data_IF_725616929143
#
_entry.id   IF_725616929143
#
_cell.length_a   1.000
_cell.length_b   1.000
_cell.length_c   1.000
_cell.angle_alpha   90.00
_cell.angle_beta   90.00
_cell.angle_gamma   90.00
#
_symmetry.space_group_name_H-M   'P 1'
#
loop_
_entity.id
_entity.type
_entity.pdbx_description
1 polymer ?
#
# COMPACT_ATOMS: atom_id res chain seq x y z
N UNK A 1 -61.75 3.56 12.64
CA UNK A 1 -63.06 4.52 11.75
C UNK A 1 -62.87 5.83 11.08
N UNK A 2 -62.98 6.20 10.40
CA UNK A 2 -63.68 7.16 9.66
C UNK A 2 -62.54 8.39 9.79
N UNK A 3 -62.09 8.55 7.87
CA UNK A 3 -62.54 9.17 7.05
C UNK A 3 -62.62 10.97 7.25
N UNK A 4 -61.55 11.68 6.67
CA UNK A 4 -62.96 12.48 5.88
C UNK A 4 -61.24 12.76 4.55
N UNK A 5 -62.36 13.56 3.21
CA UNK A 5 -61.63 13.57 2.58
C UNK A 5 -62.03 15.50 2.58
N UNK A 6 -60.74 16.35 1.85
CA UNK A 6 -61.37 17.80 1.00
C UNK A 6 -60.62 17.61 0.18
N UNK A 7 -61.15 18.01 -0.97
CA UNK A 7 -61.00 18.20 -2.73
C UNK A 7 -61.06 19.58 -2.54
N UNK A 8 -60.93 20.62 -3.27
CA UNK A 8 -60.62 22.08 -4.16
C UNK A 8 -59.97 22.23 -5.24
N UNK A 9 -60.60 22.51 -6.28
CA UNK A 9 -59.95 22.58 -7.26
C UNK A 9 -59.92 24.37 -7.66
N UNK A 10 -59.45 24.37 -9.32
CA UNK A 10 -58.50 25.34 -9.47
C UNK A 10 -58.95 26.65 -9.69
N UNK A 11 -58.17 27.86 -10.12
CA UNK A 11 -58.42 29.33 -10.52
C UNK A 11 -57.67 29.35 -11.65
N UNK A 12 -58.08 29.84 -13.09
CA UNK A 12 -57.96 29.92 -13.88
C UNK A 12 -57.63 31.75 -14.09
N UNK A 13 -56.26 31.95 -14.49
CA UNK A 13 -56.14 33.51 -15.03
C UNK A 13 -55.23 33.23 -16.00
N UNK A 14 -56.09 34.48 -17.15
CA UNK A 14 -55.65 35.01 -18.66
C UNK A 14 -54.61 35.15 -18.68
N UNK A 15 -54.11 34.63 -19.74
CA UNK A 15 -53.06 35.08 -21.28
C UNK A 15 -53.29 37.04 -21.21
N UNK A 16 -52.51 37.49 -21.79
CA UNK A 16 -52.42 38.44 -23.09
C UNK A 16 -50.95 38.78 -23.55
N UNK A 17 -50.85 38.35 -24.99
CA UNK A 17 -49.79 38.77 -25.65
C UNK A 17 -48.39 38.53 -25.96
N UNK A 18 -48.24 38.24 -27.13
CA UNK A 18 -47.42 37.29 -27.74
C UNK A 18 -46.37 38.72 -27.99
N UNK A 19 -45.22 38.56 -28.40
CA UNK A 19 -44.55 39.11 -29.53
C UNK A 19 -43.53 38.18 -29.95
N UNK A 20 -43.59 37.36 -31.06
CA UNK A 20 -42.67 37.11 -32.40
C UNK A 20 -41.66 37.19 -31.94
N UNK A 21 -40.40 36.45 -31.39
CA UNK A 21 -38.95 36.21 -32.02
C UNK A 21 -38.68 34.66 -32.66
N UNK A 22 -37.92 34.87 -33.93
CA UNK A 22 -37.77 34.03 -34.62
C UNK A 22 -36.82 32.57 -34.15
N UNK A 23 -37.24 31.55 -34.29
CA UNK A 23 -36.33 30.24 -34.23
C UNK A 23 -34.91 30.59 -35.18
N UNK A 24 -34.31 30.18 -34.84
CA UNK A 24 -32.76 30.39 -35.67
C UNK A 24 -32.47 28.66 -34.77
N UNK A 25 -32.41 27.41 -35.36
CA UNK A 25 -31.63 26.60 -35.15
C UNK A 25 -29.94 26.46 -35.14
N UNK A 26 -29.35 26.40 -34.02
CA UNK A 26 -28.10 26.27 -33.74
C UNK A 26 -27.81 24.93 -33.81
N UNK A 27 -27.26 24.21 -35.05
CA UNK A 27 -26.83 23.21 -35.21
C UNK A 27 -25.15 23.15 -34.07
N UNK A 28 -25.46 21.93 -33.00
CA UNK A 28 -24.50 21.68 -31.77
C UNK A 28 -23.31 20.91 -32.54
N UNK A 29 -22.07 21.57 -32.74
CA UNK A 29 -21.45 20.60 -32.96
C UNK A 29 -20.91 19.96 -31.68
N UNK A 30 -20.83 18.29 -31.73
CA UNK A 30 -20.40 17.59 -30.94
C UNK A 30 -18.56 17.51 -29.95
N UNK A 31 -18.65 18.72 -29.33
CA UNK A 31 -17.07 18.82 -28.57
C UNK A 31 -17.31 17.73 -28.00
N UNK A 32 -16.25 16.54 -28.48
CA UNK A 32 -15.68 15.86 -27.62
C UNK A 32 -14.42 16.48 -26.86
N UNK A 33 -14.81 16.43 -25.39
CA UNK A 33 -14.44 16.70 -23.94
C UNK A 33 -13.23 15.95 -23.78
N UNK A 34 -11.94 16.07 -24.22
CA UNK A 34 -10.92 15.10 -23.58
C UNK A 34 -10.92 16.11 -22.77
N UNK A 35 -10.88 15.44 -21.60
CA UNK A 35 -10.53 15.94 -20.01
C UNK A 35 -9.23 15.67 -20.06
N UNK A 36 -8.55 16.49 -20.16
CA UNK A 36 -7.43 16.37 -19.70
C UNK A 36 -7.58 16.58 -17.78
N UNK A 37 -6.93 15.99 -17.27
CA UNK A 37 -6.94 15.93 -16.01
C UNK A 37 -5.77 16.90 -15.57
N UNK A 38 -6.03 18.19 -15.24
CA UNK A 38 -5.13 19.28 -15.11
C UNK A 38 -4.90 19.13 -13.13
N UNK A 39 -3.99 18.91 -13.43
CA UNK A 39 -2.89 18.08 -11.65
C UNK A 39 -3.52 19.75 -11.24
N UNK A 40 -4.33 19.77 -10.12
CA UNK A 40 -4.73 20.88 -9.18
C UNK A 40 -3.35 20.68 -8.13
N UNK A 41 -2.48 21.12 -8.14
CA UNK A 41 -1.81 21.39 -6.14
C UNK A 41 -2.90 22.44 -6.00
N UNK A 42 -3.87 21.73 -4.90
CA UNK A 42 -4.58 22.97 -4.21
C UNK A 42 -3.82 23.29 -3.04
N UNK A 43 -3.58 24.52 -2.96
CA UNK A 43 -3.06 25.05 -1.31
C UNK A 43 -3.84 24.61 -0.16
N UNK A 44 -2.72 23.85 0.60
CA UNK A 44 -3.67 23.37 1.88
C UNK A 44 -4.04 24.81 2.40
N UNK A 45 -5.62 25.28 2.25
CA UNK A 45 -5.95 26.06 3.23
C UNK A 45 -5.88 26.68 4.54
N UNK A 46 -4.94 27.86 4.36
CA UNK A 46 -4.53 28.77 5.49
C UNK A 46 -6.05 29.21 6.04
N UNK A 47 -6.45 29.22 7.30
CA UNK A 47 -8.06 29.91 7.46
C UNK A 47 -7.52 30.71 7.20
N UNK A 48 -8.71 31.15 5.76
CA UNK A 48 -8.70 32.79 5.51
C UNK A 48 -8.93 33.64 5.87
N UNK A 49 -9.60 33.65 7.07
CA UNK A 49 -10.19 34.75 8.06
C UNK A 49 -8.99 35.08 8.92
N UNK A 50 -7.64 34.66 9.04
CA UNK A 50 -6.43 35.44 9.67
C UNK A 50 -5.29 36.16 8.27
N UNK A 51 -5.12 35.43 7.24
CA UNK A 51 -4.24 35.93 6.60
C UNK A 51 -3.97 37.35 6.77
N UNK A 52 -3.36 38.46 7.66
CA UNK A 52 -3.34 39.96 7.07
C UNK A 52 -2.09 40.16 6.95
N UNK A 53 -2.05 41.67 6.18
CA UNK A 53 -0.24 41.97 6.13
C UNK A 53 -0.94 43.97 6.56
N UNK A 54 0.72 43.99 6.34
CA UNK A 54 0.19 46.15 6.85
C UNK A 54 -0.36 46.04 8.26
N UNK A 55 0.14 45.50 9.44
CA UNK A 55 0.07 45.27 10.64
C UNK A 55 -1.68 44.93 10.90
N UNK A 56 -2.31 44.04 9.82
CA UNK A 56 -3.50 43.86 10.07
C UNK A 56 -4.57 44.59 8.91
N UNK A 57 -4.09 45.62 8.61
CA UNK A 57 -5.28 46.54 7.44
C UNK A 57 -5.12 45.72 6.32
N UNK A 58 -4.66 45.07 5.81
CA UNK A 58 -5.09 44.23 4.39
C UNK A 58 -5.15 42.70 4.67
N UNK A 59 -6.49 42.24 3.89
CA UNK A 59 -6.86 41.02 3.95
C UNK A 59 -6.17 40.07 3.14
N UNK A 60 -5.83 39.26 2.99
CA UNK A 60 -5.89 38.09 1.69
C UNK A 60 -7.02 37.22 2.23
N UNK A 61 -7.46 36.79 0.46
CA UNK A 61 -7.62 35.99 0.61
C UNK A 61 -8.15 35.00 -0.99
N UNK A 62 -8.71 34.43 -1.17
CA UNK A 62 -8.58 33.44 -2.48
C UNK A 62 -7.49 32.95 -2.81
N UNK A 63 -6.21 32.64 -1.93
CA UNK A 63 -5.22 32.03 -2.53
C UNK A 63 -5.24 30.38 -3.14
N UNK A 64 -4.59 31.23 -4.60
CA UNK A 64 -4.56 29.87 -5.71
C UNK A 64 -3.84 29.82 -6.25
N UNK A 65 -3.04 28.35 -6.20
CA UNK A 65 -1.39 27.87 -6.97
C UNK A 65 -2.54 26.53 -7.90
N UNK A 66 -2.07 26.34 -9.14
CA UNK A 66 -2.72 25.92 -10.05
C UNK A 66 -0.99 25.53 -10.94
N UNK A 67 -1.16 23.68 -10.99
CA UNK A 67 0.14 23.90 -12.26
C UNK A 67 -1.12 23.19 -13.67
N UNK A 68 -0.41 24.03 -14.82
CA UNK A 68 -1.07 23.51 -16.09
C UNK A 68 0.26 22.86 -16.77
N UNK A 69 0.33 21.93 -17.44
CA UNK A 69 1.62 21.78 -18.48
C UNK A 69 2.98 22.10 -17.09
N UNK A 70 3.73 23.03 -18.18
CA UNK A 70 4.99 23.42 -17.97
C UNK A 70 5.18 24.92 -17.36
N UNK A 71 3.56 24.78 -16.39
CA UNK A 71 3.56 26.34 -16.19
C UNK A 71 2.65 26.42 -14.81
N UNK A 72 2.73 27.17 -13.49
CA UNK A 72 2.18 27.56 -12.09
C UNK A 72 1.60 28.69 -12.62
N UNK A 73 0.37 28.64 -12.31
CA UNK A 73 -0.14 29.68 -11.72
C UNK A 73 -0.51 30.03 -10.41
N UNK A 74 -0.03 31.34 -9.90
CA UNK A 74 -0.12 31.97 -8.24
C UNK A 74 -1.57 33.41 -8.42
N UNK A 75 -2.25 32.72 -7.62
CA UNK A 75 -3.19 34.30 -8.00
C UNK A 75 -3.53 34.04 -6.55
N UNK A 76 -4.40 35.60 -6.08
CA UNK A 76 -4.49 35.93 -4.73
C UNK A 76 -5.42 37.24 -4.21
N UNK A 77 -5.90 37.62 -3.68
CA UNK A 77 -7.10 38.86 -3.62
C UNK A 77 -6.82 39.69 -2.67
N UNK A 78 -6.44 40.91 -2.74
CA UNK A 78 -5.87 41.87 -1.85
C UNK A 78 -7.36 42.70 -1.38
N UNK A 79 -7.74 43.08 0.01
CA UNK A 79 -8.61 43.93 0.29
C UNK A 79 -7.77 44.78 0.98
N UNK A 80 -8.09 46.44 0.60
CA UNK A 80 -7.37 47.25 1.11
C UNK A 80 -8.26 47.92 1.90
N UNK A 81 -9.36 47.63 2.49
CA UNK A 81 -10.94 48.55 2.84
C UNK A 81 -9.92 49.38 3.91
N UNK A 82 -9.32 48.64 4.97
CA UNK A 82 -9.58 49.17 5.99
C UNK A 82 -7.00 50.00 6.01
N UNK A 83 -7.15 49.50 5.04
CA UNK A 83 -5.46 50.75 4.91
C UNK A 83 -5.68 52.28 4.67
N UNK A 84 -4.98 52.70 5.51
CA UNK A 84 -5.00 54.27 5.67
C UNK A 84 -3.63 54.34 4.86
N UNK A 85 -3.35 55.09 4.14
CA UNK A 85 -2.09 55.60 3.54
C UNK A 85 -1.96 56.72 3.26
N UNK A 86 -0.76 57.33 4.01
CA UNK A 86 -0.18 59.22 3.98
C UNK A 86 -0.10 59.21 2.21
N UNK A 87 -0.33 60.28 1.75
CA UNK A 87 -0.23 60.96 0.49
C UNK A 87 1.19 60.74 -0.32
N UNK A 88 2.11 60.89 0.42
CA UNK A 88 3.65 60.24 -0.03
C UNK A 88 3.83 59.26 0.60
N UNK A 89 3.23 58.25 1.05
CA UNK A 89 3.89 56.62 1.35
C UNK A 89 3.62 55.81 -0.01
N UNK A 90 4.12 54.87 -0.31
CA UNK A 90 4.33 53.76 -0.88
C UNK A 90 4.11 52.63 0.12
N UNK A 91 3.20 51.45 -0.27
CA UNK A 91 3.60 49.82 0.06
C UNK A 91 4.10 49.23 -1.26
N UNK A 92 5.18 48.37 -0.71
CA UNK A 92 5.34 47.04 -1.79
C UNK A 92 5.37 45.86 -1.46
N UNK A 93 4.54 45.15 -2.20
CA UNK A 93 3.84 43.97 -1.74
C UNK A 93 5.13 42.36 -2.84
N UNK A 94 5.82 42.35 -2.71
CA UNK A 94 6.71 41.04 -3.93
C UNK A 94 6.28 39.91 -3.43
N UNK A 95 5.58 39.01 -3.85
CA UNK A 95 5.32 37.60 -3.16
C UNK A 95 6.56 36.87 -3.71
N UNK A 96 6.64 35.70 -2.89
CA UNK A 96 7.83 35.56 -3.38
C UNK A 96 7.75 33.39 -3.22
N UNK A 97 7.94 32.91 -3.86
CA UNK A 97 7.98 31.27 -4.00
C UNK A 97 9.17 30.69 -3.89
N UNK A 98 8.94 29.95 -2.43
CA UNK A 98 10.54 29.43 -1.93
C UNK A 98 10.39 28.20 -1.47
N UNK A 99 11.66 27.17 -2.28
CA UNK A 99 11.35 25.83 -1.75
C UNK A 99 13.17 25.57 -1.70
N UNK A 100 13.42 24.28 -2.76
CA UNK A 100 15.23 24.64 -3.20
C UNK A 100 15.94 25.94 -3.77
N UNK A 101 15.03 26.53 -4.39
CA UNK A 101 15.35 27.84 -5.15
C UNK A 101 14.36 29.15 -4.79
N UNK A 102 14.45 30.42 -4.96
CA UNK A 102 13.28 30.93 -4.37
C UNK A 102 13.20 32.14 -5.63
N UNK A 103 11.74 32.33 -6.04
CA UNK A 103 11.52 32.91 -7.39
C UNK A 103 10.59 34.04 -6.62
N UNK A 104 11.09 35.78 -6.88
CA UNK A 104 10.31 36.45 -6.48
C UNK A 104 9.38 37.10 -7.87
N UNK A 105 8.13 37.23 -7.06
CA UNK A 105 7.19 37.49 -8.91
C UNK A 105 6.99 38.86 -8.63
N UNK A 106 6.10 39.26 -9.33
CA UNK A 106 5.60 40.79 -9.99
C UNK A 106 5.02 41.40 -8.55
N UNK A 107 6.02 42.55 -7.93
CA UNK A 107 5.68 43.28 -6.92
C UNK A 107 4.29 43.98 -7.10
N UNK A 108 3.48 43.96 -6.12
CA UNK A 108 2.34 45.08 -6.31
C UNK A 108 2.75 46.25 -5.27
N UNK A 109 2.19 47.22 -5.78
CA UNK A 109 2.87 48.88 -5.83
C UNK A 109 1.75 49.39 -5.60
N UNK A 110 1.54 49.79 -3.65
CA UNK A 110 0.07 50.51 -3.28
C UNK A 110 0.60 51.95 -3.10
N UNK A 111 -0.18 53.14 -3.39
CA UNK A 111 0.82 54.30 -3.76
C UNK A 111 -0.19 55.21 -3.07
N UNK A 112 0.07 55.98 -2.26
CA UNK A 112 -0.81 57.30 -2.05
C UNK A 112 -0.88 58.11 -3.04
N UNK A 113 -1.63 59.48 -2.52
CA UNK A 113 -2.54 60.14 -3.52
C UNK A 113 -0.89 61.39 -4.58
N UNK A 114 -0.59 61.67 -3.67
CA UNK A 114 0.93 62.40 -4.49
C UNK A 114 2.23 61.27 -4.81
N UNK A 115 1.98 60.03 -4.53
CA UNK A 115 3.56 59.13 -4.51
C UNK A 115 2.99 58.65 -5.85
N UNK A 116 1.46 58.22 -5.96
CA UNK A 116 0.81 57.98 -7.61
C UNK A 116 1.05 58.58 -8.57
N UNK A 117 1.09 60.48 -7.95
CA UNK A 117 1.22 60.97 -9.43
C UNK A 117 2.38 61.35 -9.94
N UNK A 118 3.61 61.09 -8.88
CA UNK A 118 5.10 61.06 -8.96
C UNK A 118 5.48 60.07 -9.78
N UNK A 119 4.31 58.23 -9.11
CA UNK A 119 5.19 57.46 -10.09
C UNK A 119 4.83 57.65 -11.39
N UNK A 120 3.82 58.41 -11.95
CA UNK A 120 2.85 58.38 -13.68
C UNK A 120 3.93 59.57 -14.10
N UNK A 121 4.85 60.01 -13.23
CA UNK A 121 5.54 61.60 -14.39
C UNK A 121 7.18 60.43 -13.97
N UNK A 122 7.43 59.27 -13.61
CA UNK A 122 8.52 58.84 -13.67
C UNK A 122 8.74 58.47 -15.27
N UNK A 123 10.25 58.25 -15.67
CA UNK A 123 10.22 58.36 -17.08
C UNK A 123 9.91 56.77 -17.41
N UNK A 124 10.15 55.91 -18.53
CA UNK A 124 9.50 54.70 -18.88
C UNK A 124 10.71 53.82 -18.12
N UNK A 125 12.13 54.06 -18.61
CA UNK A 125 12.99 53.16 -18.08
C UNK A 125 13.23 53.13 -16.36
N UNK A 126 12.24 54.04 -15.49
CA UNK A 126 12.35 53.95 -14.11
C UNK A 126 10.96 53.68 -13.98
N UNK A 127 10.31 52.73 -14.51
CA UNK A 127 9.36 52.01 -14.04
C UNK A 127 9.26 50.67 -14.03
N UNK A 128 8.57 50.12 -12.94
CA UNK A 128 9.10 48.51 -13.38
C UNK A 128 7.95 48.36 -13.88
N UNK A 129 8.01 47.72 -15.37
CA UNK A 129 6.92 47.41 -16.52
C UNK A 129 5.76 46.15 -15.65
N UNK A 130 6.75 45.54 -14.68
CA UNK A 130 5.69 44.07 -14.59
C UNK A 130 5.05 44.41 -13.24
N UNK A 131 5.20 45.61 -12.23
CA UNK A 131 4.84 45.79 -11.32
C UNK A 131 2.80 45.67 -11.28
N UNK A 132 2.63 45.74 -10.69
CA UNK A 132 1.20 45.89 -10.48
C UNK A 132 1.20 47.09 -10.11
N UNK A 133 0.50 47.94 -10.50
CA UNK A 133 0.37 49.55 -9.65
C UNK A 133 -0.96 49.77 -9.37
N UNK A 134 -1.20 50.61 -7.73
CA UNK A 134 -2.67 50.88 -7.47
C UNK A 134 -2.42 51.67 -7.05
N UNK A 135 -3.43 53.02 -7.13
CA UNK A 135 -3.31 54.11 -6.00
C UNK A 135 -4.81 53.42 -5.23
N UNK A 136 -4.28 53.66 -3.46
CA UNK A 136 -4.94 53.89 -2.49
C UNK A 136 -5.97 54.94 -2.68
N UNK A 137 -7.34 54.99 -2.23
CA UNK A 137 -8.05 56.02 -1.98
C UNK A 137 -8.77 55.43 -0.78
N UNK A 138 -8.12 56.11 0.14
CA UNK A 138 -8.54 56.04 1.71
C UNK A 138 -10.19 56.34 2.35
N UNK A 139 -10.37 55.64 3.04
CA UNK A 139 -11.90 55.18 3.72
C UNK A 139 -12.89 54.69 2.08
N UNK A 140 -12.50 53.69 1.19
CA UNK A 140 -13.33 53.56 -0.17
C UNK A 140 -12.79 52.10 0.07
N UNK A 141 -13.79 50.93 -0.50
CA UNK A 141 -13.93 49.53 -0.26
C UNK A 141 -13.25 49.55 -1.59
N UNK A 142 -11.90 48.88 -1.61
CA UNK A 142 -10.77 48.79 -2.73
C UNK A 142 -10.40 47.45 -2.47
N UNK A 143 -10.25 46.70 -3.73
CA UNK A 143 -9.93 45.25 -3.68
C UNK A 143 -8.74 45.02 -5.18
N UNK A 144 -7.46 44.31 -5.26
CA UNK A 144 -6.42 44.17 -5.86
C UNK A 144 -6.29 42.78 -6.20
N UNK A 145 -6.83 42.17 -7.48
CA UNK A 145 -6.38 40.75 -7.60
C UNK A 145 -5.03 40.70 -8.43
N UNK A 146 -4.13 39.90 -7.61
CA UNK A 146 -3.15 39.30 -8.23
C UNK A 146 -2.95 38.00 -9.07
N UNK A 147 -2.25 37.85 -10.12
CA UNK A 147 -2.39 37.13 -11.15
C UNK A 147 -1.05 36.87 -11.67
N UNK A 148 -0.57 35.84 -11.73
CA UNK A 148 0.64 35.65 -12.41
C UNK A 148 1.02 34.08 -12.54
N UNK A 149 1.68 34.09 -13.76
CA UNK A 149 1.92 32.71 -14.36
C UNK A 149 3.18 32.69 -14.88
N UNK A 150 4.17 31.96 -14.38
CA UNK A 150 5.88 31.50 -14.77
C UNK A 150 5.96 29.91 -14.99
N UNK A 151 7.23 29.64 -15.81
CA UNK A 151 7.28 28.69 -15.90
C UNK A 151 7.54 27.52 -14.86
N UNK A 152 7.11 26.24 -14.98
CA UNK A 152 7.06 25.45 -13.71
C UNK A 152 8.39 24.63 -13.77
N UNK A 153 8.89 24.40 -12.59
CA UNK A 153 10.39 23.71 -12.37
C UNK A 153 10.25 22.56 -11.41
N UNK A 154 10.70 21.94 -11.60
CA UNK A 154 10.27 20.63 -10.49
C UNK A 154 10.44 20.61 -9.14
N UNK A 155 11.45 21.33 -8.86
CA UNK A 155 11.71 22.20 -7.50
C UNK A 155 9.92 22.32 -7.08
N UNK A 156 9.06 22.91 -7.70
CA UNK A 156 8.09 23.40 -7.25
C UNK A 156 6.89 22.87 -7.01
N UNK A 157 7.05 21.27 -6.87
CA UNK A 157 6.54 20.43 -6.23
C UNK A 157 6.07 20.63 -4.78
N UNK A 158 6.95 20.91 -4.43
CA UNK A 158 6.33 21.47 -2.66
C UNK A 158 7.15 23.07 -2.40
N UNK A 159 6.15 24.18 -2.07
CA UNK A 159 6.80 25.61 -1.79
C UNK A 159 6.02 26.42 -0.38
N UNK A 160 7.05 27.21 0.01
CA UNK A 160 6.11 28.53 0.38
C UNK A 160 6.01 29.78 -0.20
N UNK A 161 4.79 29.94 -0.32
CA UNK A 161 4.24 31.38 -0.91
C UNK A 161 3.79 32.12 0.26
N UNK A 162 4.87 33.51 0.35
CA UNK A 162 4.91 34.00 1.43
C UNK A 162 5.54 35.44 0.47
N UNK A 163 5.28 36.49 1.15
CA UNK A 163 5.07 37.88 0.61
C UNK A 163 5.53 38.80 1.77
N UNK A 164 6.90 39.48 0.83
CA UNK A 164 7.49 40.88 1.67
C UNK A 164 6.71 41.77 1.41
N UNK A 165 6.83 42.46 2.43
CA UNK A 165 6.30 43.97 2.68
C UNK A 165 6.96 45.28 2.84
N UNK A 166 7.31 46.04 2.05
CA UNK A 166 8.33 46.93 2.05
C UNK A 166 6.94 48.38 2.33
N UNK A 167 7.77 49.35 3.14
CA UNK A 167 6.70 50.69 3.50
C UNK A 167 7.80 51.40 3.37
N UNK A 168 7.56 52.54 2.19
CA UNK A 168 8.54 53.41 1.74
C UNK A 168 8.02 54.18 2.14
N UNK A 169 8.53 55.80 2.72
CA UNK A 169 8.50 57.03 2.78
C UNK A 169 9.39 57.93 2.16
N UNK A 170 9.27 59.08 1.55
CA UNK A 170 10.07 60.05 1.32
C UNK A 170 11.08 59.41 -0.11
N UNK A 171 11.09 58.10 0.11
CA UNK A 171 12.58 57.37 -1.29
C UNK A 171 12.47 56.47 -0.01
N UNK A 172 12.71 56.46 1.43
CA UNK A 172 13.34 55.98 2.25
C UNK A 172 12.56 54.67 2.37
N UNK A 173 13.04 53.16 2.40
CA UNK A 173 13.02 52.45 3.05
C UNK A 173 12.07 52.43 4.89
N UNK A 174 11.17 52.53 5.53
CA UNK A 174 10.56 52.63 6.61
C UNK A 174 10.62 51.45 7.92
N UNK A 175 10.44 50.19 6.80
CA UNK A 175 9.53 49.17 7.43
C UNK A 175 9.72 48.31 6.30
N UNK A 176 10.17 46.90 6.69
CA UNK A 176 9.96 45.39 5.96
C UNK A 176 9.46 44.27 6.69
N UNK A 177 8.69 43.36 6.54
CA UNK A 177 8.10 42.26 7.06
C UNK A 177 7.84 41.44 6.41
N UNK A 178 7.62 40.15 6.33
CA UNK A 178 7.40 38.74 5.78
C UNK A 178 6.44 38.11 6.21
N UNK A 179 5.17 37.81 5.38
CA UNK A 179 4.46 36.68 6.27
C UNK A 179 4.28 35.59 5.31
N UNK A 180 4.12 34.75 6.16
CA UNK A 180 4.13 32.96 5.09
C UNK A 180 2.14 33.31 5.07
N UNK A 181 2.03 32.94 3.40
CA UNK A 181 0.88 33.11 2.61
C UNK A 181 -0.04 31.41 2.65
N UNK A 182 1.04 30.52 2.37
CA UNK A 182 0.73 29.16 2.05
C UNK A 182 1.74 28.40 2.01
N UNK A 183 1.58 27.11 2.66
CA UNK A 183 2.77 25.69 2.51
C UNK A 183 2.23 25.27 1.60
N UNK A 184 2.64 25.16 0.35
CA UNK A 184 1.97 24.12 -0.93
C UNK A 184 2.68 22.78 -0.73
N UNK A 185 2.19 21.74 -0.44
CA UNK A 185 2.70 20.26 -0.58
C UNK A 185 1.81 19.62 -1.52
N UNK A 186 2.80 18.91 -1.99
CA UNK A 186 1.80 18.09 -3.55
C UNK A 186 0.83 17.43 -2.35
N UNK A 187 0.11 17.43 -3.76
CA UNK A 187 -1.67 16.66 -2.99
C UNK A 187 -0.89 14.95 -3.19
N UNK A 188 -0.95 14.43 -2.27
CA UNK A 188 -0.49 13.04 -2.72
C UNK A 188 -1.68 11.78 -3.29
N UNK A 189 -1.13 11.74 -4.28
CA UNK A 189 -1.95 10.64 -5.76
C UNK A 189 -2.62 9.64 -4.94
N UNK A 190 -2.02 8.82 -3.99
CA UNK A 190 -2.08 7.33 -3.31
C UNK A 190 -3.18 8.43 -1.84
N UNK A 191 -3.95 8.07 -1.50
CA UNK A 191 -5.05 8.61 -0.65
C UNK A 191 -5.85 7.50 0.10
N UNK A 192 -6.09 7.35 1.46
CA UNK A 192 -7.04 6.19 2.32
C UNK A 192 -8.50 5.67 1.40
N UNK A 193 -8.88 5.86 0.52
CA UNK A 193 -9.53 5.51 -0.06
C UNK A 193 -9.07 4.98 -1.55
N UNK A 194 -7.89 5.13 -1.81
CA UNK A 194 -7.74 3.62 -2.59
C UNK A 194 -7.09 2.78 -2.05
N UNK A 195 -6.98 2.29 -0.86
CA UNK A 195 -6.86 0.59 0.11
C UNK A 195 -7.86 0.36 0.36
N UNK A 196 -8.42 -1.42 -0.04
CA UNK A 196 -9.05 -1.95 -0.58
C UNK A 196 -9.07 -2.98 0.90
N UNK A 197 -10.98 -2.68 1.23
CA UNK A 197 -10.88 -3.54 2.92
C UNK A 197 -11.02 -4.93 2.08
N UNK A 198 -10.21 -5.95 2.70
CA UNK A 198 -10.14 -7.11 2.31
C UNK A 198 -11.50 -7.98 3.06
N UNK A 199 -11.74 -9.09 2.42
CA UNK A 199 -13.14 -10.22 2.71
C UNK A 199 -12.66 -10.78 4.50
N UNK A 200 -13.70 -10.18 4.74
CA UNK A 200 -13.76 -10.80 6.35
C UNK A 200 -13.78 -12.52 5.95
N UNK A 201 -12.20 -12.91 7.12
CA UNK A 201 -12.32 -14.00 7.01
C UNK A 201 -12.97 -14.83 8.12
N UNK A 202 -13.72 -15.75 7.91
CA UNK A 202 -15.14 -16.51 9.17
C UNK A 202 -14.62 -17.17 9.89
N UNK A 203 -13.54 -18.21 9.33
CA UNK A 203 -12.53 -18.98 10.91
C UNK A 203 -11.38 -18.49 10.08
N UNK A 204 -10.61 -18.34 10.79
CA UNK A 204 -8.68 -18.35 10.80
C UNK A 204 -8.48 -19.30 10.98
N UNK A 205 -8.42 -20.17 9.84
CA UNK A 205 -7.58 -21.95 9.76
C UNK A 205 -5.96 -21.20 9.62
N UNK A 206 -5.16 -21.54 10.28
CA UNK A 206 -3.55 -21.82 9.94
C UNK A 206 -3.00 -23.38 10.14
N UNK A 207 -1.77 -23.71 9.74
CA UNK A 207 -0.99 -24.74 9.70
C UNK A 207 0.36 -24.16 9.81
N UNK A 208 1.50 -25.07 11.25
CA UNK A 208 2.30 -25.44 11.61
C UNK A 208 2.97 -26.58 10.53
N UNK A 209 3.85 -26.25 10.06
CA UNK A 209 4.48 -27.90 9.14
C UNK A 209 5.66 -28.20 9.21
N UNK A 210 6.44 -29.55 9.70
CA UNK A 210 7.96 -29.65 9.90
C UNK A 210 8.01 -31.18 9.17
N UNK A 211 9.09 -31.65 9.26
CA UNK A 211 9.83 -32.84 9.02
C UNK A 211 10.46 -33.35 10.29
N UNK A 212 10.62 -34.64 10.22
CA UNK A 212 11.01 -35.40 11.40
C UNK A 212 12.04 -36.52 10.83
N UNK A 213 13.10 -37.30 11.24
CA UNK A 213 14.09 -38.15 10.38
C UNK A 213 14.17 -38.97 11.75
N UNK A 214 12.91 -39.22 11.92
CA UNK A 214 13.16 -40.63 12.98
C UNK A 214 14.08 -42.20 12.50
N UNK A 215 14.82 -42.25 13.49
CA UNK A 215 15.10 -43.81 13.24
C UNK A 215 15.04 -44.63 14.07
N UNK A 216 14.71 -46.01 13.40
CA UNK A 216 14.18 -47.20 13.59
C UNK A 216 15.05 -48.17 13.98
N UNK A 217 14.45 -49.35 14.81
CA UNK A 217 15.57 -50.26 14.36
C UNK A 217 15.13 -51.30 13.13
N UNK A 218 15.96 -52.03 12.92
CA UNK A 218 15.86 -53.07 11.71
C UNK A 218 14.84 -53.66 11.75
N UNK A 219 13.85 -53.63 10.80
CA UNK A 219 12.15 -53.80 10.73
C UNK A 219 11.17 -53.77 12.01
N UNK A 220 11.74 -52.56 13.02
CA UNK A 220 10.95 -52.15 13.77
C UNK A 220 10.26 -50.72 13.79
N UNK A 221 9.29 -50.02 14.33
CA UNK A 221 8.42 -49.08 14.11
C UNK A 221 8.12 -48.40 15.52
N UNK A 222 8.84 -48.97 16.70
CA UNK A 222 8.94 -48.66 17.72
C UNK A 222 9.52 -47.46 18.04
N UNK A 223 9.18 -46.47 18.56
CA UNK A 223 10.01 -45.06 18.53
C UNK A 223 10.98 -44.76 19.86
N UNK A 224 12.19 -45.10 19.77
CA UNK A 224 13.22 -44.84 21.22
C UNK A 224 13.54 -43.40 20.55
N UNK A 225 13.40 -42.65 22.08
CA UNK A 225 13.82 -41.37 22.18
C UNK A 225 15.18 -41.07 22.15
N UNK A 226 15.91 -41.94 22.60
CA UNK A 226 17.66 -42.01 23.45
C UNK A 226 18.11 -42.94 21.97
N UNK A 227 17.47 -43.19 20.70
CA UNK A 227 18.15 -43.85 19.93
C UNK A 227 18.71 -42.80 18.69
N UNK A 228 20.05 -43.03 18.45
CA UNK A 228 20.37 -42.11 17.45
C UNK A 228 20.18 -40.87 17.63
N UNK A 229 19.36 -40.10 16.55
CA UNK A 229 19.30 -38.54 16.83
C UNK A 229 17.59 -38.24 17.41
N UNK A 230 17.14 -39.05 17.70
CA UNK A 230 15.35 -39.17 17.49
C UNK A 230 15.23 -38.41 18.71
N UNK A 231 15.99 -38.15 20.13
CA UNK A 231 15.82 -36.83 20.89
C UNK A 231 15.78 -35.48 20.44
N UNK A 232 16.54 -35.01 18.79
CA UNK A 232 16.26 -34.03 18.43
C UNK A 232 15.21 -34.03 17.59
N UNK A 233 15.05 -34.78 16.91
CA UNK A 233 13.80 -35.38 16.16
C UNK A 233 12.76 -35.25 16.54
N UNK A 234 12.32 -35.48 17.13
CA UNK A 234 10.96 -35.52 18.30
C UNK A 234 10.82 -34.01 19.49
N UNK A 235 12.16 -33.45 18.97
CA UNK A 235 12.16 -32.05 19.82
C UNK A 235 11.77 -31.22 19.02
N UNK A 236 11.95 -31.71 17.63
CA UNK A 236 11.26 -30.30 16.71
C UNK A 236 9.65 -30.43 16.41
N UNK A 237 9.18 -32.02 16.63
CA UNK A 237 7.51 -32.30 16.59
C UNK A 237 7.08 -31.24 17.98
N UNK A 238 7.66 -31.42 19.15
CA UNK A 238 7.38 -31.61 20.29
C UNK A 238 8.01 -29.74 20.23
N UNK A 239 8.21 -28.77 20.16
CA UNK A 239 8.49 -27.47 19.93
C UNK A 239 7.07 -26.58 18.89
N UNK A 240 6.84 -27.34 17.86
CA UNK A 240 5.82 -27.14 17.03
C UNK A 240 4.63 -27.10 17.89
N UNK A 241 4.17 -28.32 18.14
CA UNK A 241 3.28 -28.68 18.95
C UNK A 241 2.79 -27.70 20.60
N UNK A 242 3.76 -27.54 20.99
CA UNK A 242 4.02 -26.35 21.95
C UNK A 242 3.58 -24.89 21.86
N UNK A 243 4.57 -24.45 20.56
CA UNK A 243 3.91 -23.05 20.01
C UNK A 243 2.55 -23.04 20.15
N UNK A 244 1.91 -23.37 19.20
CA UNK A 244 0.43 -24.21 19.24
C UNK A 244 -0.74 -24.46 20.36
N UNK A 245 0.10 -25.34 20.98
CA UNK A 245 -0.80 -25.43 22.20
C UNK A 245 -0.68 -24.58 23.72
N UNK A 246 0.38 -24.53 24.34
CA UNK A 246 0.41 -23.18 24.84
C UNK A 246 0.08 -21.55 24.41
N UNK A 247 -0.98 -21.50 23.07
CA UNK A 247 -1.29 -20.13 22.87
C UNK A 247 -2.86 -20.25 23.01
N UNK A 248 -3.49 -19.54 23.82
CA UNK A 248 -4.91 -19.36 24.39
C UNK A 248 -5.20 -18.73 23.59
N UNK A 249 -4.89 -18.41 22.46
CA UNK A 249 -6.00 -17.84 21.11
C UNK A 249 -6.34 -18.39 20.00
N UNK A 250 -5.74 -19.77 20.36
CA UNK A 250 -5.95 -21.04 19.46
C UNK A 250 -6.13 -21.88 19.64
N UNK A 251 -6.68 -22.92 18.94
CA UNK A 251 -6.94 -24.54 18.88
C UNK A 251 -6.91 -25.41 18.08
N UNK A 252 -6.72 -26.22 18.18
CA UNK A 252 -5.79 -27.44 17.65
C UNK A 252 -7.00 -27.92 16.91
N UNK A 253 -7.25 -28.29 16.00
CA UNK A 253 -7.99 -28.58 15.11
C UNK A 253 -7.80 -29.80 14.11
N UNK A 254 -6.82 -30.19 13.65
CA UNK A 254 -6.27 -31.37 13.17
C UNK A 254 -4.72 -31.44 13.53
N UNK A 255 -4.28 -32.89 13.47
CA UNK A 255 -2.41 -33.06 14.10
C UNK A 255 -2.54 -34.35 12.45
N UNK A 256 -1.79 -33.74 11.26
CA UNK A 256 -1.75 -34.57 10.03
C UNK A 256 -0.24 -35.08 10.34
N UNK A 257 -0.31 -36.87 10.66
CA UNK A 257 1.36 -37.55 10.18
C UNK A 257 1.42 -37.94 8.86
N UNK A 258 2.69 -37.88 8.47
CA UNK A 258 2.82 -38.85 6.87
C UNK A 258 4.06 -39.36 7.29
N UNK A 259 3.95 -40.45 7.33
CA UNK A 259 5.41 -41.71 7.01
C UNK A 259 5.65 -41.76 6.00
N UNK A 260 7.25 -41.81 5.79
CA UNK A 260 7.66 -42.59 4.16
C UNK A 260 8.79 -43.20 5.07
N UNK A 261 8.86 -44.27 3.86
CA UNK A 261 9.97 -45.61 3.38
C UNK A 261 10.92 -45.11 2.28
N UNK A 262 11.77 -45.58 2.64
CA UNK A 262 12.53 -45.96 1.49
C UNK A 262 12.46 -46.90 0.17
N UNK A 263 12.83 -46.71 -0.98
CA UNK A 263 12.56 -47.58 -1.41
C UNK A 263 13.60 -49.15 -1.67
N UNK A 264 14.35 -49.08 -0.89
CA UNK A 264 14.94 -49.94 -0.45
C UNK A 264 14.25 -51.61 0.54
N UNK A 265 14.14 -52.55 -0.33
CA UNK A 265 13.70 -53.39 0.07
C UNK A 265 11.93 -54.36 -0.25
N UNK A 266 11.33 -54.97 -0.21
CA UNK A 266 10.31 -55.44 -0.77
C UNK A 266 8.94 -54.78 -0.40
N UNK A 267 8.42 -54.30 -1.26
CA UNK A 267 7.42 -53.02 -1.39
C UNK A 267 5.80 -53.20 -0.13
N UNK A 268 6.11 -54.59 0.07
CA UNK A 268 4.51 -54.88 1.02
C UNK A 268 5.42 -54.75 2.69
N UNK A 269 6.84 -55.17 2.29
CA UNK A 269 7.21 -54.78 3.83
C UNK A 269 7.18 -52.77 3.75
N UNK A 270 7.29 -52.46 3.25
CA UNK A 270 7.70 -50.91 3.16
C UNK A 270 6.28 -50.30 3.59
N UNK A 271 5.74 -50.96 2.87
CA UNK A 271 3.58 -50.61 3.05
C UNK A 271 3.34 -51.05 4.60
N UNK A 272 3.73 -51.91 5.11
CA UNK A 272 4.05 -52.38 6.78
C UNK A 272 4.48 -51.20 7.30
N UNK A 273 5.77 -51.29 7.32
CA UNK A 273 6.77 -50.29 8.22
C UNK A 273 6.11 -48.42 7.71
N UNK A 274 5.82 -48.20 6.80
CA UNK A 274 5.63 -46.89 6.51
C UNK A 274 4.23 -46.77 7.58
N UNK A 275 3.12 -47.57 7.20
CA UNK A 275 2.15 -47.10 7.99
C UNK A 275 2.08 -47.48 10.06
N UNK A 276 3.16 -48.52 10.33
CA UNK A 276 3.52 -48.59 11.86
C UNK A 276 4.35 -47.31 12.44
N UNK A 277 5.10 -47.04 11.11
CA UNK A 277 6.21 -45.91 11.93
C UNK A 277 5.05 -44.42 11.97
N UNK A 278 4.30 -44.26 11.03
CA UNK A 278 3.03 -43.69 11.19
C UNK A 278 2.42 -43.13 12.57
N UNK A 279 1.68 -44.63 12.77
CA UNK A 279 0.88 -44.59 14.11
C UNK A 279 1.71 -44.52 14.80
N UNK A 280 2.85 -45.06 15.06
CA UNK A 280 3.98 -45.30 16.38
C UNK A 280 4.45 -43.30 16.30
N UNK A 281 4.25 -42.79 15.85
CA UNK A 281 4.53 -41.50 15.96
C UNK A 281 3.80 -40.48 16.46
N UNK A 282 1.83 -41.14 15.87
CA UNK A 282 0.85 -40.39 16.38
C UNK A 282 0.65 -40.98 18.33
N UNK A 283 0.87 -42.32 18.39
CA UNK A 283 1.00 -42.65 19.21
C UNK A 283 1.86 -42.07 20.46
N UNK A 284 2.80 -41.99 19.99
CA UNK A 284 4.16 -41.19 20.93
C UNK A 284 3.27 -39.44 20.91
N UNK A 285 3.01 -38.90 19.97
CA UNK A 285 2.36 -37.08 20.92
C UNK A 285 0.79 -37.80 20.91
N UNK A 286 0.57 -38.06 20.73
CA UNK A 286 -0.89 -38.40 21.93
C UNK A 286 -0.54 -39.07 23.23
N UNK A 287 0.21 -39.65 23.51
CA UNK A 287 0.42 -39.79 25.04
C UNK A 287 1.30 -38.67 26.04
N UNK A 288 1.87 -37.97 25.09
CA UNK A 288 2.87 -36.94 25.34
C UNK A 288 2.10 -35.77 25.87
N UNK A 289 1.04 -35.14 25.01
CA UNK A 289 0.23 -33.90 25.02
C UNK A 289 -1.63 -34.42 25.51
N UNK A 290 -1.35 -35.83 25.88
CA UNK A 290 -2.94 -36.14 26.02
C UNK A 290 -3.93 -35.47 25.58
N UNK A 291 -3.68 -35.21 23.86
CA UNK A 291 -4.62 -34.83 22.76
C UNK A 291 -5.50 -35.91 22.33
N UNK A 292 -6.70 -35.89 22.33
CA UNK A 292 -7.51 -36.65 21.58
C UNK A 292 -7.54 -37.13 20.35
N UNK A 293 -7.25 -38.91 20.16
CA UNK A 293 -7.26 -39.55 18.92
C UNK A 293 -7.95 -38.69 17.58
N UNK A 294 -9.42 -38.13 18.07
CA UNK A 294 -9.80 -37.82 16.89
C UNK A 294 -9.61 -37.05 16.10
N UNK A 295 -8.12 -35.99 16.73
CA UNK A 295 -7.62 -34.76 15.99
C UNK A 295 -6.13 -35.59 15.03
N UNK A 296 -6.20 -36.77 15.25
CA UNK A 296 -5.20 -37.10 14.37
C UNK A 296 -5.41 -37.87 13.06
N UNK A 297 -5.03 -37.65 11.57
CA UNK A 297 -4.75 -38.22 10.71
C UNK A 297 -3.56 -39.20 10.51
N UNK A 298 -3.33 -39.71 10.18
CA UNK A 298 -2.20 -40.47 9.31
C UNK A 298 -2.23 -41.24 8.09
N UNK A 299 -0.94 -40.43 7.20
CA UNK A 299 -0.97 -41.24 6.19
C UNK A 299 0.55 -42.28 6.01
N UNK A 300 0.61 -42.87 4.75
CA UNK A 300 2.05 -43.29 4.90
C UNK A 300 2.24 -43.73 3.28
N UNK A 301 3.39 -43.14 2.56
CA UNK A 301 4.04 -43.57 1.69
C UNK A 301 4.89 -44.77 1.56
N UNK A 302 4.48 -45.88 1.10
CA UNK A 302 5.71 -46.83 1.14
C UNK A 302 7.10 -46.89 0.68
N UNK A 303 7.06 -45.90 -0.73
CA UNK A 303 8.08 -46.01 -1.26
C UNK A 303 8.12 -44.41 -1.66
N UNK A 304 9.03 -43.62 -1.09
CA UNK A 304 9.24 -42.11 -1.69
C UNK A 304 10.15 -42.01 -2.58
N UNK A 305 9.28 -42.41 -3.77
CA UNK A 305 9.96 -42.07 -5.54
C UNK A 305 10.25 -40.55 -5.76
N UNK A 306 9.31 -40.08 -5.37
CA UNK A 306 9.60 -38.13 -5.30
C UNK A 306 10.24 -37.88 -4.99
N UNK A 307 10.54 -37.84 -3.75
CA UNK A 307 11.75 -37.60 -2.88
C UNK A 307 12.98 -38.28 -3.41
N UNK A 308 12.96 -39.29 -3.56
CA UNK A 308 13.82 -39.79 -4.50
C UNK A 308 14.70 -39.22 -5.82
N UNK A 309 13.73 -38.70 -7.00
CA UNK A 309 13.88 -37.81 -8.08
C UNK A 309 14.31 -36.96 -7.56
N UNK A 310 13.72 -35.95 -6.74
CA UNK A 310 14.31 -34.52 -6.64
C UNK A 310 15.83 -34.69 -5.55
N UNK A 311 16.44 -35.85 -4.95
CA UNK A 311 17.42 -36.08 -4.42
C UNK A 311 18.28 -36.18 -5.37
N UNK A 312 17.97 -37.24 -6.29
CA UNK A 312 18.89 -37.73 -7.68
C UNK A 312 19.42 -36.40 -8.26
N UNK A 313 18.45 -35.71 -8.49
CA UNK A 313 18.40 -34.77 -9.84
C UNK A 313 19.44 -33.83 -8.55
N UNK A 314 19.01 -33.02 -7.24
CA UNK A 314 20.30 -32.31 -6.54
C UNK A 314 21.76 -33.20 -6.32
N UNK A 315 21.83 -34.38 -6.76
CA UNK A 315 23.27 -34.66 -6.23
C UNK A 315 23.85 -34.94 -7.79
N UNK A 316 25.86 -34.84 -7.24
CA UNK A 316 26.52 -34.71 -8.49
C UNK A 316 26.65 -36.41 -9.08
N UNK A 317 25.42 -37.81 -9.24
CA UNK A 317 25.66 -38.85 -9.62
C UNK A 317 25.93 -39.13 -11.62
N UNK A 318 27.13 -39.91 -11.76
CA UNK A 318 27.69 -39.88 -13.43
C UNK A 318 26.23 -40.46 -14.07
N UNK A 319 25.38 -40.90 -13.71
CA UNK A 319 24.29 -41.53 -13.95
C UNK A 319 23.11 -41.09 -13.62
N UNK A 320 22.78 -40.24 -13.13
CA UNK A 320 21.70 -39.06 -12.67
C UNK A 320 20.28 -39.15 -13.66
N UNK A 321 20.73 -39.13 -15.15
CA UNK A 321 19.79 -38.85 -15.83
C UNK A 321 19.16 -40.14 -16.37
N UNK A 322 20.01 -41.57 -16.43
CA UNK A 322 19.43 -42.55 -16.40
C UNK A 322 19.06 -42.94 -15.58
N UNK A 323 19.39 -42.94 -14.54
CA UNK A 323 18.29 -43.21 -12.96
C UNK A 323 17.32 -42.63 -12.57
N UNK A 324 16.78 -41.66 -13.30
CA UNK A 324 15.77 -40.98 -13.20
C UNK A 324 14.87 -40.85 -14.09
N UNK A 325 15.25 -41.90 -15.77
CA UNK A 325 14.87 -42.63 -16.37
C UNK A 325 13.97 -43.41 -15.89
N UNK A 326 14.69 -44.70 -15.28
CA UNK A 326 14.04 -45.91 -14.53
C UNK A 326 13.49 -45.50 -13.59
N UNK A 327 13.53 -44.37 -12.57
CA UNK A 327 12.69 -44.23 -11.56
C UNK A 327 11.27 -43.14 -12.12
N UNK A 328 11.28 -42.73 -13.24
CA UNK A 328 10.23 -42.40 -13.88
C UNK A 328 9.29 -43.38 -14.70
N UNK A 329 9.65 -44.09 -15.26
CA UNK A 329 9.26 -45.86 -15.78
C UNK A 329 8.10 -46.20 -15.18
N UNK A 330 7.38 -46.60 -15.81
CA UNK A 330 5.87 -47.62 -15.53
C UNK A 330 6.43 -48.87 -14.62
N UNK A 331 7.86 -49.40 -14.48
CA UNK A 331 7.93 -50.65 -14.16
C UNK A 331 7.23 -50.39 -12.68
N UNK A 332 7.18 -52.00 -11.92
CA UNK A 332 6.53 -51.67 -10.42
C UNK A 332 7.89 -51.15 -9.29
N UNK A 333 7.51 -50.74 -8.59
CA UNK A 333 8.58 -50.16 -7.44
C UNK A 333 9.59 -50.90 -7.09
N UNK A 334 9.41 -52.28 -6.57
CA UNK A 334 10.77 -53.33 -6.86
C UNK A 334 11.44 -53.77 -7.82
N UNK A 335 10.78 -53.75 -8.74
CA UNK A 335 11.61 -53.87 -10.55
C UNK A 335 12.54 -52.25 -10.68
N UNK A 336 12.20 -51.36 -10.46
CA UNK A 336 12.92 -49.85 -9.99
C UNK A 336 14.15 -50.16 -9.76
N UNK A 337 14.25 -50.16 -8.44
CA UNK A 337 15.32 -50.54 -6.95
C UNK A 337 16.28 -51.71 -7.76
N UNK A 338 15.79 -52.69 -8.24
CA UNK A 338 16.65 -53.48 -8.68
C UNK A 338 17.39 -53.52 -9.90
N UNK A 339 16.99 -52.49 -11.05
CA UNK A 339 17.23 -52.12 -11.95
C UNK A 339 18.23 -51.32 -11.90
N UNK A 340 18.08 -50.47 -10.60
CA UNK A 340 18.98 -48.93 -10.40
C UNK A 340 20.11 -49.97 -10.21
N UNK A 341 19.61 -51.15 -9.12
CA UNK A 341 20.99 -51.43 -8.41
C UNK A 341 21.76 -52.62 -9.25
N UNK A 342 21.44 -53.14 -10.40
CA UNK A 342 21.73 -53.74 -11.39
C UNK A 342 22.56 -53.36 -12.40
N UNK A 343 21.96 -52.04 -13.01
CA UNK A 343 22.46 -51.37 -14.09
C UNK A 343 23.62 -50.53 -14.00
N UNK A 344 23.85 -49.73 -12.09
CA UNK A 344 24.37 -48.20 -11.75
C UNK A 344 24.92 -48.85 -10.48
N UNK A 345 25.69 -50.22 -10.42
CA UNK A 345 25.83 -50.19 -8.84
C UNK A 345 26.72 -49.50 -7.63
N UNK A 346 27.42 -48.69 -8.63
CA UNK A 346 28.79 -47.78 -8.17
C UNK A 346 27.62 -46.58 -7.55
N UNK A 347 26.42 -46.16 -8.59
CA UNK A 347 26.18 -45.16 -8.05
C UNK A 347 24.80 -45.30 -6.97
N UNK A 348 24.28 -46.87 -7.21
CA UNK A 348 23.30 -47.55 -6.27
C UNK A 348 24.18 -47.52 -4.24
N UNK A 349 25.36 -47.64 -4.17
CA UNK A 349 25.79 -47.59 -2.84
C UNK A 349 25.78 -46.62 -2.70
N UNK A 350 26.11 -45.39 -3.42
CA UNK A 350 25.81 -43.77 -2.74
C UNK A 350 23.98 -43.69 -2.33
N UNK A 351 23.42 -44.07 -3.12
CA UNK A 351 21.93 -43.90 -3.02
C UNK A 351 21.58 -44.88 -1.96
N UNK A 352 22.24 -45.99 -1.40
CA UNK A 352 21.85 -46.54 0.08
C UNK A 352 22.34 -45.48 1.34
N UNK A 353 23.70 -45.09 1.07
CA UNK A 353 24.41 -44.74 2.11
C UNK A 353 23.63 -42.74 2.18
N UNK A 354 23.41 -42.43 1.51
CA UNK A 354 23.10 -40.79 1.20
C UNK A 354 21.66 -40.63 0.65
N UNK A 355 20.95 -41.10 -0.03
CA UNK A 355 19.86 -40.84 -0.63
C UNK A 355 19.00 -41.64 0.59
N UNK A 356 18.71 -42.95 0.02
CA UNK A 356 17.70 -43.57 0.97
C UNK A 356 17.06 -43.45 2.70
N UNK A 357 18.73 -43.49 3.46
CA UNK A 357 18.06 -42.44 4.76
C UNK A 357 17.57 -41.13 4.54
N UNK A 358 17.76 -40.55 4.02
CA UNK A 358 17.07 -39.43 3.93
C UNK A 358 15.92 -39.40 3.29
N UNK A 359 14.88 -40.58 2.44
CA UNK A 359 14.00 -40.90 2.73
C UNK A 359 12.99 -40.99 3.45
N UNK A 360 13.79 -41.92 4.45
CA UNK A 360 12.92 -42.62 6.19
C UNK A 360 12.77 -41.14 6.69
N UNK A 361 11.33 -40.27 6.75
CA UNK A 361 10.86 -39.29 7.28
C UNK A 361 9.42 -39.23 8.06
N UNK A 362 9.43 -38.29 8.52
CA UNK A 362 8.11 -38.31 8.82
C UNK A 362 7.26 -36.23 8.59
N UNK A 363 6.77 -36.46 8.00
CA UNK A 363 6.24 -34.93 7.47
C UNK A 363 5.02 -34.66 8.96
N UNK A 364 4.65 -33.24 9.35
CA UNK A 364 3.86 -33.16 10.24
C UNK A 364 3.41 -32.00 9.84
N UNK A 365 1.46 -31.45 9.80
CA UNK A 365 0.79 -30.61 10.07
C UNK A 365 0.04 -30.38 10.94
N UNK A 366 0.54 -29.34 11.81
CA UNK A 366 -0.24 -29.12 13.11
C UNK A 366 -1.41 -27.79 12.59
N UNK A 367 -3.11 -28.12 12.45
CA UNK A 367 -3.77 -26.94 11.71
C UNK A 367 -4.19 -26.83 12.91
N UNK A 368 -4.84 -25.77 12.98
CA UNK A 368 -5.23 -24.75 14.34
C UNK A 368 -6.38 -23.99 13.97
N UNK A 369 -7.41 -23.34 14.92
CA UNK A 369 -7.89 -22.59 14.11
C UNK A 369 -7.68 -21.20 15.32
N UNK A 370 -7.78 -19.90 14.79
CA UNK A 370 -7.05 -18.51 15.47
C UNK A 370 -8.60 -17.75 16.28
N UNK A 371 -8.97 -17.23 17.07
CA UNK A 371 -9.97 -16.87 17.89
C UNK A 371 -9.76 -15.22 16.72
N UNK A 372 -11.37 -14.55 16.67
CA UNK A 372 -10.87 -13.07 16.15
C UNK A 372 -10.13 -12.37 17.36
N UNK A 373 -9.64 -11.08 16.65
CA UNK A 373 -9.19 -9.78 17.56
C UNK A 373 -10.06 -9.04 17.75
N UNK A 374 -9.96 -8.38 18.58
CA UNK A 374 -10.01 -6.64 18.19
C UNK A 374 -8.89 -5.83 17.80
N UNK A 375 -9.21 -4.81 17.64
CA UNK A 375 -8.44 -3.86 17.39
C UNK A 375 -7.18 -3.68 17.97
N UNK A 376 -7.09 -3.47 19.19
CA UNK A 376 -5.91 -3.58 20.24
C UNK A 376 -5.35 -4.60 20.55
N UNK A 377 -5.90 -5.47 20.53
CA UNK A 377 -5.65 -7.09 20.77
C UNK A 377 -4.50 -6.89 19.00
N UNK A 378 -5.14 -6.48 17.91
CA UNK A 378 -4.84 -7.00 16.58
C UNK A 378 -3.45 -6.48 16.55
N UNK A 379 -3.08 -4.97 17.07
CA UNK A 379 -2.00 -4.56 17.03
C UNK A 379 -0.82 -4.87 17.95
N UNK A 380 -0.93 -5.66 18.92
CA UNK A 380 -0.27 -6.35 19.59
C UNK A 380 0.29 -7.37 18.96
N UNK A 381 -0.57 -8.38 18.51
CA UNK A 381 -0.26 -9.50 17.53
C UNK A 381 0.34 -9.39 16.71
N UNK A 382 0.15 -7.96 15.49
CA UNK A 382 0.53 -8.19 14.90
C UNK A 382 2.64 -7.61 14.56
N UNK A 383 2.68 -7.09 16.43
CA UNK A 383 4.19 -6.89 16.12
C UNK A 383 4.84 -8.18 16.75
N UNK A 384 4.20 -9.70 17.45
CA UNK A 384 4.33 -10.53 18.02
C UNK A 384 4.02 -11.76 17.55
N UNK A 385 2.63 -11.96 16.89
CA UNK A 385 2.73 -12.97 15.97
C UNK A 385 1.82 -12.96 14.59
N UNK A 386 2.33 -11.79 13.80
CA UNK A 386 0.96 -11.55 12.79
C UNK A 386 0.72 -12.27 11.94
N UNK A 387 0.72 -14.08 11.87
CA UNK A 387 0.57 -14.86 11.02
C UNK A 387 -0.95 -15.55 11.48
N UNK A 388 -1.09 -15.11 12.63
CA UNK A 388 -2.63 -14.91 13.47
C UNK A 388 -3.54 -14.13 13.22
N UNK A 389 -3.25 -13.01 12.45
CA UNK A 389 -4.19 -12.01 12.04
C UNK A 389 -4.89 -12.59 10.40
N UNK A 390 -5.81 -12.42 10.27
CA UNK A 390 -6.68 -11.83 9.05
C UNK A 390 -6.25 -10.96 8.49
N UNK A 391 -6.12 -10.62 7.00
CA UNK A 391 -6.02 -9.42 6.18
C UNK A 391 -6.49 -8.42 6.39
N UNK A 392 -8.33 -8.58 6.99
CA UNK A 392 -9.10 -7.97 7.29
C UNK A 392 -8.95 -7.25 8.87
N UNK A 393 -8.23 -8.09 9.71
CA UNK A 393 -7.82 -7.24 10.70
C UNK A 393 -6.73 -6.71 10.66
N UNK A 394 -5.50 -7.09 10.09
CA UNK A 394 -4.69 -5.85 9.20
C UNK A 394 -4.99 -4.58 8.98
N UNK A 395 -6.08 -4.77 7.91
CA UNK A 395 -6.45 -3.55 7.26
C UNK A 395 -6.83 -2.92 8.52
N UNK A 396 -7.95 -3.36 9.42
CA UNK A 396 -8.46 -2.34 10.49
C UNK A 396 -7.19 -1.84 11.77
N UNK A 397 -6.67 -2.33 11.72
CA UNK A 397 -5.77 -1.78 12.32
C UNK A 397 -4.86 -0.43 11.61
N UNK A 398 -4.27 -0.80 10.18
CA UNK A 398 -4.20 0.23 9.40
C UNK A 398 -4.89 1.49 9.34
N UNK A 399 -5.91 1.37 9.27
CA UNK A 399 -7.08 1.93 9.52
C UNK A 399 -6.61 3.26 10.67
N UNK A 400 -6.13 2.58 12.22
CA UNK A 400 -5.91 3.67 13.14
C UNK A 400 -4.95 4.29 13.19
N UNK A 401 -3.94 4.35 12.14
CA UNK A 401 -2.44 5.54 11.80
C UNK A 401 -2.64 6.25 10.59
N UNK A 402 -1.89 6.99 10.41
CA UNK A 402 -2.09 8.25 9.50
C UNK A 402 -1.52 7.37 7.95
N UNK A 403 -2.09 7.83 6.95
CA UNK A 403 -2.20 7.45 5.74
C UNK A 403 -0.81 7.80 5.57
N UNK A 404 0.34 6.93 4.92
CA UNK A 404 2.25 7.09 4.67
C UNK A 404 2.84 7.14 5.68
N UNK A 405 2.05 7.03 7.06
CA UNK A 405 2.98 7.11 8.41
C UNK A 405 3.90 5.52 8.23
N UNK A 406 5.07 5.29 9.16
CA UNK A 406 5.81 4.24 8.75
C UNK A 406 4.77 2.84 9.50
N UNK A 407 4.51 3.09 10.27
CA UNK A 407 3.25 2.17 10.88
C UNK A 407 2.29 1.88 10.24
N UNK A 408 1.80 2.46 9.53
CA UNK A 408 0.47 2.31 8.25
C UNK A 408 1.15 1.24 7.20
N UNK A 409 2.44 1.79 6.74
CA UNK A 409 3.08 1.02 5.82
C UNK A 409 3.40 -0.18 6.16
N UNK A 410 3.93 -0.20 7.51
CA UNK A 410 4.21 -1.72 7.87
C UNK A 410 3.19 -2.62 8.04
N UNK A 411 2.02 -2.21 8.38
CA UNK A 411 0.86 -3.23 8.14
C UNK A 411 0.48 -3.99 7.22
N UNK A 412 0.84 -3.13 5.65
CA UNK A 412 0.73 -3.77 4.66
C UNK A 412 1.54 -4.51 3.82
N UNK A 413 2.94 -3.96 4.08
CA UNK A 413 4.51 -4.55 4.02
C UNK A 413 4.29 -6.39 4.88
N UNK A 414 3.68 -6.16 5.98
CA UNK A 414 3.58 -7.55 6.57
C UNK A 414 2.71 -8.49 5.92
N UNK A 415 1.17 -7.70 5.61
CA UNK A 415 0.09 -8.27 4.83
C UNK A 415 0.86 -8.62 3.53
N UNK A 416 1.19 -8.32 2.65
CA UNK A 416 1.68 -8.90 1.65
C UNK A 416 3.00 -9.78 1.43
N UNK A 417 3.48 -9.87 2.65
CA UNK A 417 4.91 -10.46 3.50
C UNK A 417 3.63 -12.42 3.18
N UNK A 418 3.09 -12.32 4.46
CA UNK A 418 2.10 -13.41 4.70
C UNK A 418 1.22 -13.68 3.70
N UNK A 419 0.45 -13.00 2.89
CA UNK A 419 -0.27 -13.16 1.80
C UNK A 419 -0.18 -13.00 0.47
N UNK A 420 1.67 -13.76 0.34
CA UNK A 420 1.64 -12.99 -1.23
C UNK A 420 0.88 -13.29 -2.60
N UNK A 421 0.08 -14.28 -2.01
CA UNK A 421 -0.82 -14.18 -3.90
C UNK A 421 -1.81 -13.57 -3.45
N UNK A 422 -2.36 -13.44 -2.84
CA UNK A 422 -3.87 -12.39 -2.46
C UNK A 422 -3.78 -11.22 -3.12
N UNK A 423 -4.72 -11.16 -3.92
CA UNK A 423 -5.05 -9.57 -5.04
C UNK A 423 -5.15 -8.81 -3.66
N UNK A 424 -5.78 -8.62 -2.45
CA UNK A 424 -6.22 -7.43 -2.41
C UNK A 424 -4.91 -7.21 -1.35
N UNK A 425 -4.16 -8.00 -1.00
CA UNK A 425 -2.97 -7.44 -0.14
C UNK A 425 -1.76 -7.02 -0.87
N UNK A 426 -1.87 -7.78 -2.38
CA UNK A 426 -0.81 -7.18 -3.09
C UNK A 426 -0.99 -5.54 -3.39
N UNK A 427 -2.80 -5.50 -4.08
CA UNK A 427 -3.06 -4.10 -4.41
C UNK A 427 -2.93 -3.01 -3.39
N UNK A 428 -2.97 -3.32 -1.79
CA UNK A 428 -2.73 -2.65 -1.02
C UNK A 428 -1.46 -2.15 -0.93
N UNK A 429 -0.46 -3.47 -1.13
CA UNK A 429 1.26 -2.65 -1.45
C UNK A 429 1.78 -1.90 -2.23
N UNK A 430 0.93 -2.04 -3.37
CA UNK A 430 1.62 -1.28 -4.39
C UNK A 430 0.96 0.21 -4.22
N UNK A 431 -0.29 0.13 -3.33
CA UNK A 431 -0.81 2.00 -3.36
C UNK A 431 0.41 2.21 -2.38
N UNK A 432 0.65 1.46 -1.65
CA UNK A 432 1.95 2.14 -0.62
C UNK A 432 3.33 2.66 -1.04
N UNK A 433 3.77 1.51 -2.07
CA UNK A 433 4.72 1.64 -2.63
C UNK A 433 4.76 2.93 -3.20
N UNK A 434 3.66 2.98 -4.18
CA UNK A 434 3.61 4.49 -4.97
C UNK A 434 3.39 5.64 -3.82
N UNK A 435 2.88 5.52 -2.72
CA UNK A 435 2.65 6.44 -1.86
C UNK A 435 4.00 6.65 -1.26
N UNK A 436 5.03 6.01 -1.54
CA UNK A 436 6.48 6.06 -1.24
C UNK A 436 7.28 6.64 -1.90
N UNK A 437 6.68 6.51 -3.48
CA UNK A 437 7.48 6.56 -4.63
C UNK A 437 8.34 5.45 -5.49
N UNK A 438 7.81 4.00 -4.84
CA UNK A 438 8.61 3.07 -5.23
C UNK A 438 8.38 2.13 -6.37
N UNK A 439 8.59 2.70 -7.61
CA UNK A 439 7.28 2.39 -8.56
C UNK A 439 8.02 0.57 -9.20
N UNK A 440 9.61 0.24 -8.92
CA UNK A 440 9.62 -0.69 -9.06
C UNK A 440 9.05 -1.78 -8.05
N UNK A 441 8.81 -1.77 -6.60
CA UNK A 441 8.27 -2.74 -5.95
C UNK A 441 6.83 -2.54 -6.10
N UNK A 442 6.10 -1.24 -6.54
CA UNK A 442 4.66 -1.30 -6.93
C UNK A 442 4.52 -2.01 -8.22
N UNK A 443 5.31 -2.70 -9.27
CA UNK A 443 5.43 -2.93 -10.19
C UNK A 443 4.84 -4.22 -10.32
N UNK A 444 5.82 -4.80 -9.60
CA UNK A 444 5.76 -6.77 -8.78
C UNK A 444 4.63 -6.71 -8.18
N UNK A 445 4.07 -5.94 -7.54
CA UNK A 445 2.79 -5.95 -6.83
C UNK A 445 1.47 -5.69 -7.31
N UNK A 446 1.55 -4.57 -8.49
CA UNK A 446 0.27 -4.82 -9.04
C UNK A 446 0.52 -5.81 -10.36
N UNK A 447 1.42 -6.39 -10.41
CA UNK A 447 1.09 -7.68 -11.22
C UNK A 447 0.51 -9.02 -10.81
N UNK A 448 0.28 -8.64 -9.62
CA UNK A 448 -0.33 -9.93 -8.05
C UNK A 448 -1.83 -8.99 -8.14
N UNK A 449 -2.34 -8.09 -8.41
CA UNK A 449 -3.25 -7.15 -7.74
C UNK A 449 -4.31 -7.70 -8.08
N UNK A 450 -4.45 -8.48 -9.12
CA UNK A 450 -5.45 -8.79 -10.17
C UNK A 450 -6.27 -8.17 -10.66
N UNK A 451 -7.51 -8.30 -11.47
CA UNK A 451 -8.11 -6.91 -12.57
C UNK A 451 -9.67 -6.62 -12.15
N UNK A 452 -8.94 -6.24 -10.50
CA UNK A 452 -11.05 -5.34 -9.96
C UNK A 452 -10.47 -3.83 -10.92
N UNK A 453 -11.96 -3.12 -10.60
CA UNK A 453 -11.64 -1.80 -10.96
C UNK A 453 -11.05 -0.85 -10.09
N UNK A 454 -10.69 -1.27 -8.99
CA UNK A 454 -9.83 -0.78 -8.15
C UNK A 454 -7.75 -0.85 -8.43
N UNK A 455 -8.03 -2.08 -9.04
CA UNK A 455 -7.06 -2.34 -9.14
C UNK A 455 -6.31 -1.92 -10.82
N UNK A 456 -7.30 -1.84 -11.51
CA UNK A 456 -6.82 -0.83 -12.85
C UNK A 456 -6.98 0.93 -12.42
N UNK A 457 -7.45 1.21 -11.07
CA UNK A 457 -7.39 2.67 -10.96
C UNK A 457 -6.10 2.65 -10.99
N UNK A 458 -5.26 1.45 -9.55
CA UNK A 458 -4.02 2.32 -9.40
C UNK A 458 -3.18 1.93 -10.36
N UNK A 459 -3.08 0.65 -11.67
CA UNK A 459 -2.20 0.79 -12.16
C UNK A 459 -1.85 2.37 -13.37
N UNK A 460 -3.18 3.01 -13.52
CA UNK A 460 -3.45 4.38 -13.82
C UNK A 460 -2.48 5.33 -13.73
N UNK A 461 -2.76 5.00 -12.15
CA UNK A 461 -1.92 6.06 -10.87
C UNK A 461 -0.21 5.82 -11.51
N UNK A 462 0.00 4.51 -11.86
CA UNK A 462 1.54 3.95 -12.07
C UNK A 462 1.59 4.49 -13.01
N UNK A 463 1.87 4.31 -14.36
CA UNK A 463 1.08 5.06 -15.60
C UNK A 463 1.96 5.97 -15.67
N UNK A 464 1.12 7.22 -14.82
CA UNK A 464 1.24 8.34 -14.97
C UNK A 464 2.10 8.89 -14.02
N UNK A 465 2.60 7.72 -12.93
CA UNK A 465 3.91 8.57 -12.00
C UNK A 465 5.12 8.00 -12.74
N UNK A 466 5.04 7.05 -13.97
CA UNK A 466 6.05 6.35 -14.78
C UNK A 466 6.49 7.05 -15.30
N UNK A 467 5.70 7.92 -15.69
CA UNK A 467 5.65 8.62 -17.88
C UNK A 467 6.31 9.87 -16.97
N UNK A 468 6.41 10.60 -15.67
CA UNK A 468 6.99 11.78 -15.19
C UNK A 468 8.47 11.87 -14.25
N UNK A 469 9.09 10.54 -14.60
CA UNK A 469 10.22 9.83 -14.81
C UNK A 469 11.23 10.16 -15.66
#
# INVERSE_FOLDING_TARGET
PYTTLFRSKPSFFKMKNMKKMKLYAVISPLCILFAQSALTVQAQKIDDSQLRLAGGKILIDSVLTQKKSDSLKVAFRLHLDSLQLKSEQQLVFTPLIAGEDTIALNPIIINGKNQSIRYLRKSSSLKNSQALVVRRKNDTEQQVLFSQTLPYKKWMKAFNLSMTEDLCGCGNLMDQDTTLMANIQPTPRISRDHYVKPKAEAIKVRAEKGEAYLSFKLNKSDILADFRENATELGKITSTIDLVKNDKDVSITNIDIHGYASPDGPYDNNVRLANNRAAALRNYVCNLYTIDNKLFTYHATPEDWEGFKKKVEASNLADKTAILAVANSSLAPDAKDQKIKKLYPASYRYIMSEIYPRLRHSDYTVTYTVRPFDIEEAKVILKTKPQQLSLQEMYLVAQTYEPGSPEFNEVFDIAVRLFPDDETANLNAACTDLQKGDLVTAEKHLAKAGNSKEAERIRKIYGEMKAEL
#
